data_IF_921450323810
#
_entry.id   IF_921450323810
#
_cell.length_a   1.000
_cell.length_b   1.000
_cell.length_c   1.000
_cell.angle_alpha   90.00
_cell.angle_beta   90.00
_cell.angle_gamma   90.00
#
_symmetry.space_group_name_H-M   'P 1'
#
loop_
_entity.id
_entity.type
_entity.pdbx_description
1 polymer ?
#
# COMPACT_ATOMS: atom_id res chain seq x y z
N UNK A 1 36.31 -23.04 17.74
CA UNK A 1 35.34 -24.10 16.98
C UNK A 1 34.15 -23.34 16.92
N UNK A 2 33.24 -24.06 15.63
CA UNK A 2 32.25 -23.03 14.76
C UNK A 2 31.23 -24.34 15.89
N UNK A 3 29.85 -23.98 16.77
CA UNK A 3 29.13 -24.17 17.79
C UNK A 3 28.29 -25.43 16.80
N UNK A 4 28.36 -26.85 17.32
CA UNK A 4 27.93 -27.39 16.44
C UNK A 4 25.95 -27.43 17.38
N UNK A 5 24.96 -27.48 16.57
CA UNK A 5 23.58 -27.27 16.59
C UNK A 5 23.23 -28.20 17.16
N UNK A 6 22.54 -27.97 18.95
CA UNK A 6 22.01 -29.04 19.63
C UNK A 6 20.26 -29.47 19.09
N UNK A 7 20.04 -30.64 19.53
CA UNK A 7 18.60 -31.34 19.36
C UNK A 7 17.65 -30.43 19.31
N UNK A 8 17.64 -29.41 20.62
CA UNK A 8 16.68 -28.13 20.66
C UNK A 8 16.83 -27.66 19.36
N UNK A 9 17.84 -27.23 19.01
CA UNK A 9 17.92 -25.71 17.82
C UNK A 9 17.25 -26.53 16.72
N UNK A 10 17.50 -27.80 16.46
CA UNK A 10 17.01 -28.54 15.67
C UNK A 10 15.66 -28.65 15.57
N UNK A 11 14.82 -28.87 16.38
CA UNK A 11 13.50 -29.11 16.70
C UNK A 11 13.09 -27.84 16.47
N UNK A 12 13.56 -26.52 16.92
CA UNK A 12 13.11 -25.07 17.03
C UNK A 12 13.26 -24.94 15.56
N UNK A 13 13.83 -24.95 14.65
CA UNK A 13 14.14 -24.98 13.23
C UNK A 13 12.60 -25.55 12.46
N UNK A 14 12.22 -26.98 13.11
CA UNK A 14 11.59 -28.18 11.91
C UNK A 14 10.03 -27.09 12.64
N UNK A 15 9.39 -26.65 13.95
CA UNK A 15 8.51 -26.05 14.26
C UNK A 15 8.44 -24.80 13.15
N UNK A 16 9.76 -23.70 13.07
CA UNK A 16 10.02 -22.95 12.21
C UNK A 16 9.28 -23.00 10.46
N UNK A 17 9.98 -24.52 10.22
CA UNK A 17 9.91 -24.86 9.08
C UNK A 17 7.97 -24.97 8.18
N UNK A 18 7.29 -25.62 9.58
CA UNK A 18 5.98 -25.70 9.19
C UNK A 18 5.21 -24.89 8.91
N UNK A 19 5.45 -23.55 9.80
CA UNK A 19 4.95 -22.01 9.94
C UNK A 19 4.43 -21.46 8.89
N UNK A 20 5.68 -21.63 8.13
CA UNK A 20 6.01 -20.64 7.04
C UNK A 20 5.68 -20.70 5.85
N UNK A 21 5.58 -22.77 5.45
CA UNK A 21 5.11 -22.90 4.13
C UNK A 21 3.90 -22.67 3.04
N UNK A 22 3.55 -21.60 2.10
CA UNK A 22 2.45 -21.86 1.55
C UNK A 22 2.84 -22.91 0.24
N UNK A 23 1.39 -23.84 0.80
CA UNK A 23 1.60 -24.87 -0.26
C UNK A 23 2.08 -23.88 -2.18
N UNK A 24 2.42 -25.12 -2.72
CA UNK A 24 2.44 -24.37 -4.09
C UNK A 24 1.06 -24.03 -4.43
N UNK A 25 0.90 -22.99 -5.66
CA UNK A 25 -0.42 -22.75 -6.30
C UNK A 25 -0.33 -24.35 -7.14
N UNK A 26 -0.49 -25.34 -7.21
CA UNK A 26 -1.54 -26.32 -7.82
C UNK A 26 -2.79 -26.27 -9.00
N UNK A 27 -2.85 -25.17 -9.79
CA UNK A 27 -3.78 -25.15 -10.13
C UNK A 27 -3.96 -26.15 -11.64
N UNK A 28 -4.71 -26.90 -11.78
CA UNK A 28 -5.07 -27.11 -13.44
C UNK A 28 -4.58 -26.37 -14.59
N UNK A 29 -3.56 -26.97 -15.41
CA UNK A 29 -3.34 -25.97 -16.72
C UNK A 29 -5.09 -25.64 -17.37
N UNK A 30 -5.13 -24.45 -18.39
CA UNK A 30 -5.95 -23.93 -18.53
C UNK A 30 -6.60 -24.40 -19.05
N UNK A 31 -5.75 -25.89 -20.17
CA UNK A 31 -6.38 -26.60 -21.10
C UNK A 31 -7.48 -27.62 -20.51
N UNK A 32 -7.34 -27.91 -19.54
CA UNK A 32 -7.85 -29.13 -18.67
C UNK A 32 -8.94 -28.38 -17.48
N UNK A 33 -9.24 -27.27 -17.66
CA UNK A 33 -10.90 -27.00 -16.79
C UNK A 33 -11.81 -26.94 -18.05
N UNK A 34 -12.73 -27.36 -17.36
CA UNK A 34 -13.93 -27.28 -18.12
C UNK A 34 -14.86 -26.02 -17.47
N UNK A 35 -15.51 -25.86 -18.05
CA UNK A 35 -17.15 -24.68 -17.80
C UNK A 35 -17.28 -24.42 -16.10
N UNK A 36 -17.97 -26.04 -16.30
CA UNK A 36 -18.32 -26.08 -14.91
C UNK A 36 -17.21 -25.91 -13.30
N UNK A 37 -15.96 -26.30 -14.01
CA UNK A 37 -14.76 -25.83 -12.67
C UNK A 37 -14.47 -24.27 -12.46
N UNK A 38 -14.90 -23.74 -13.41
CA UNK A 38 -14.44 -22.24 -13.56
C UNK A 38 -14.67 -21.38 -11.64
N UNK A 39 -16.50 -21.85 -12.19
CA UNK A 39 -16.84 -21.30 -10.39
C UNK A 39 -15.61 -21.55 -9.08
N UNK A 40 -15.45 -22.99 -9.15
CA UNK A 40 -14.45 -23.43 -7.91
C UNK A 40 -12.81 -23.07 -8.48
N UNK A 41 -12.21 -22.87 -9.80
CA UNK A 41 -11.12 -22.35 -10.03
C UNK A 41 -11.06 -20.51 -9.45
N UNK A 42 -12.18 -20.12 -9.48
CA UNK A 42 -12.30 -18.61 -9.42
C UNK A 42 -12.23 -18.39 -7.59
N UNK A 43 -13.00 -19.38 -6.68
CA UNK A 43 -12.98 -19.46 -5.31
C UNK A 43 -11.14 -19.85 -4.91
N UNK A 44 -10.86 -21.11 -5.81
CA UNK A 44 -9.62 -21.65 -5.21
C UNK A 44 -8.65 -19.99 -4.81
N UNK A 45 -8.61 -19.33 -6.60
CA UNK A 45 -7.34 -18.65 -6.80
C UNK A 45 -7.92 -17.34 -5.46
N UNK A 46 -8.90 -17.08 -5.60
CA UNK A 46 -9.30 -16.01 -4.76
C UNK A 46 -8.57 -16.41 -3.25
N UNK A 47 -9.62 -17.98 -2.82
CA UNK A 47 -8.56 -18.01 -1.30
C UNK A 47 -6.74 -17.92 -1.44
N UNK A 48 -6.50 -18.21 -2.60
CA UNK A 48 -4.74 -18.48 -2.34
C UNK A 48 -4.41 -17.18 -2.07
N UNK A 49 -5.18 -16.73 -3.30
CA UNK A 49 -4.61 -14.97 -3.23
C UNK A 49 -4.82 -14.44 -1.76
N UNK A 50 -5.79 -14.52 -0.99
CA UNK A 50 -5.79 -14.33 0.16
C UNK A 50 -4.91 -14.59 0.65
N UNK A 51 -4.68 -15.94 1.12
CA UNK A 51 -3.59 -16.27 2.26
C UNK A 51 -1.95 -15.91 1.81
N UNK A 52 -1.85 -15.47 0.50
CA UNK A 52 -0.43 -14.81 0.50
C UNK A 52 -0.53 -13.38 0.98
N UNK A 53 -1.60 -12.50 0.36
CA UNK A 53 -1.52 -10.97 1.45
C UNK A 53 -2.22 -11.22 2.68
N UNK A 54 -2.51 -12.08 3.20
CA UNK A 54 -2.54 -12.20 4.54
C UNK A 54 -1.34 -12.51 5.44
N UNK A 55 -0.41 -13.00 4.87
CA UNK A 55 0.57 -13.66 5.16
C UNK A 55 1.60 -12.60 6.06
N UNK A 56 1.74 -12.41 7.05
CA UNK A 56 2.97 -11.04 7.59
C UNK A 56 4.08 -10.91 6.91
N UNK A 57 4.67 -12.09 6.63
CA UNK A 57 6.05 -11.71 5.86
C UNK A 57 5.67 -11.56 3.99
N UNK A 58 4.84 -12.04 3.27
CA UNK A 58 4.48 -11.97 2.33
C UNK A 58 4.23 -10.46 1.21
N UNK A 59 3.47 -10.06 2.86
CA UNK A 59 2.54 -8.79 2.50
C UNK A 59 3.08 -7.87 2.49
N UNK A 60 4.91 -7.78 3.30
CA UNK A 60 5.59 -6.73 3.35
C UNK A 60 6.29 -6.96 1.68
N UNK A 61 6.51 -7.82 1.15
CA UNK A 61 7.60 -8.23 0.17
C UNK A 61 7.15 -7.30 -0.78
N UNK A 62 8.33 -6.53 -1.01
CA UNK A 62 8.30 -5.43 -2.32
C UNK A 62 7.30 -6.30 -3.53
N UNK A 63 7.99 -7.41 -3.79
CA UNK A 63 7.14 -7.89 -5.52
C UNK A 63 5.48 -8.08 -4.98
N UNK A 64 5.09 -8.77 -3.96
CA UNK A 64 3.68 -8.58 -3.71
C UNK A 64 3.05 -7.36 -3.67
N UNK A 65 3.57 -6.51 -2.65
CA UNK A 65 3.04 -4.88 -2.62
C UNK A 65 3.16 -4.15 -4.47
N UNK A 66 3.97 -4.68 -5.00
CA UNK A 66 3.88 -4.34 -6.56
C UNK A 66 2.84 -5.35 -7.25
N UNK A 67 2.78 -6.37 -7.11
CA UNK A 67 2.00 -7.47 -7.84
C UNK A 67 0.17 -7.24 -7.64
N UNK A 68 0.50 -6.65 -6.09
CA UNK A 68 -1.01 -6.10 -5.73
C UNK A 68 -1.88 -4.86 -5.99
N UNK A 69 -0.71 -3.96 -6.52
CA UNK A 69 -0.49 -2.39 -6.85
C UNK A 69 -0.87 -1.98 -5.76
N UNK A 70 -0.67 -2.30 -4.68
CA UNK A 70 -0.81 -1.85 -2.88
C UNK A 70 0.70 -0.91 -2.58
N UNK A 71 0.21 -0.34 -1.30
CA UNK A 71 1.36 -0.15 -0.35
C UNK A 71 1.73 -0.36 1.63
N UNK A 72 3.00 -0.71 1.31
CA UNK A 72 3.12 -1.20 2.93
C UNK A 72 1.84 -0.87 4.15
N UNK A 73 1.31 0.03 4.25
CA UNK A 73 0.33 0.57 5.16
C UNK A 73 -1.18 0.24 5.13
N UNK A 74 -1.32 -0.31 3.17
CA UNK A 74 -2.77 -0.76 3.67
C UNK A 74 -3.14 -2.33 4.21
N UNK A 75 -1.46 -2.77 4.43
CA UNK A 75 -1.58 -4.11 5.42
C UNK A 75 -1.74 -4.08 6.96
N UNK A 76 -1.56 -2.81 7.35
CA UNK A 76 -1.77 -1.97 8.25
C UNK A 76 -3.28 -2.03 9.11
N UNK A 77 -3.75 -2.53 9.70
CA UNK A 77 -5.17 -2.95 10.25
C UNK A 77 -5.20 -1.54 11.57
N UNK A 78 -3.78 -1.26 12.15
CA UNK A 78 -4.25 -0.79 13.36
C UNK A 78 -3.92 0.82 13.14
N UNK A 79 -3.59 1.28 11.96
CA UNK A 79 -3.57 2.55 11.21
C UNK A 79 -4.93 2.84 10.99
N UNK A 80 -6.09 2.10 10.90
CA UNK A 80 -8.08 2.58 10.35
C UNK A 80 -7.89 1.74 9.18
N UNK A 81 -8.94 1.73 8.66
CA UNK A 81 -9.95 1.18 7.78
C UNK A 81 -9.45 1.63 6.13
N UNK A 82 -8.26 1.03 5.45
CA UNK A 82 -7.74 1.47 3.86
C UNK A 82 -9.60 2.06 3.06
N UNK A 83 -9.49 2.66 2.42
CA UNK A 83 -9.91 3.18 1.48
C UNK A 83 -9.15 3.16 0.00
N UNK A 84 -9.31 4.06 -0.77
CA UNK A 84 -8.49 4.05 -1.94
C UNK A 84 -6.84 4.31 -2.16
N UNK A 85 -6.48 4.15 -2.67
CA UNK A 85 -4.84 3.82 -3.00
C UNK A 85 -4.59 4.33 -4.35
N UNK A 86 -3.34 4.89 -4.98
CA UNK A 86 -2.64 4.85 -5.65
C UNK A 86 -2.01 5.96 -6.23
N UNK A 87 -1.37 6.18 -7.71
CA UNK A 87 -0.38 7.06 -7.87
C UNK A 87 -1.09 8.37 -8.32
N UNK A 88 -0.58 9.91 -7.73
CA UNK A 88 -1.26 11.19 -8.26
C UNK A 88 -0.25 12.05 -8.37
N UNK A 89 -0.75 12.80 -9.16
CA UNK A 89 0.51 14.33 -9.00
C UNK A 89 0.05 14.88 -7.56
N UNK A 90 1.37 15.38 -6.97
CA UNK A 90 1.14 16.46 -6.03
C UNK A 90 1.63 17.98 -6.55
N UNK A 91 1.24 19.00 -6.29
CA UNK A 91 2.35 20.18 -6.18
C UNK A 91 3.48 20.23 -5.06
N UNK A 92 4.67 20.57 -5.43
CA UNK A 92 5.85 20.71 -4.48
C UNK A 92 5.47 21.70 -3.48
N UNK A 93 5.79 21.40 -2.52
CA UNK A 93 5.73 22.96 -1.16
C UNK A 93 4.91 23.04 -0.56
N UNK A 94 3.99 22.83 -0.77
CA UNK A 94 2.25 22.60 -0.10
C UNK A 94 2.46 22.85 1.26
N UNK A 95 3.24 22.24 2.00
CA UNK A 95 2.98 21.91 3.75
C UNK A 95 4.47 23.55 4.18
N UNK A 96 5.41 23.41 3.42
CA UNK A 96 6.32 24.30 3.96
C UNK A 96 6.35 25.28 2.58
N UNK A 97 5.47 25.94 2.19
CA UNK A 97 5.51 27.69 1.84
C UNK A 97 5.85 28.45 3.12
N UNK A 98 7.24 28.50 3.67
CA UNK A 98 7.88 29.55 4.41
C UNK A 98 7.30 30.56 3.32
N UNK A 99 7.13 31.88 3.97
CA UNK A 99 6.76 33.01 3.27
C UNK A 99 7.78 33.63 2.29
N UNK A 100 9.40 33.25 2.98
CA UNK A 100 10.47 33.20 2.68
C UNK A 100 11.52 32.65 1.60
N UNK A 101 10.78 31.34 1.17
CA UNK A 101 11.05 30.07 0.52
C UNK A 101 11.74 31.00 -1.29
N UNK A 102 12.93 31.63 -1.23
CA UNK A 102 13.73 31.81 -2.36
C UNK A 102 13.10 31.91 -3.96
N UNK A 103 13.24 32.87 -4.56
CA UNK A 103 13.03 33.38 -5.96
C UNK A 103 13.35 32.15 -7.27
N UNK A 104 13.88 31.09 -6.49
CA UNK A 104 14.03 29.54 -7.41
C UNK A 104 13.25 28.57 -7.36
N UNK A 105 12.99 28.40 -5.82
CA UNK A 105 12.07 26.95 -5.39
C UNK A 105 10.74 27.04 -6.48
N UNK A 106 11.30 26.05 -7.78
CA UNK A 106 10.59 25.81 -9.21
C UNK A 106 9.32 25.23 -8.21
N UNK A 107 7.95 25.62 -8.19
CA UNK A 107 6.55 24.78 -7.91
C UNK A 107 6.08 23.61 -8.74
N UNK A 108 6.63 22.39 -8.89
CA UNK A 108 6.84 21.40 -10.01
C UNK A 108 5.67 20.23 -9.39
N UNK A 109 5.08 19.88 -10.15
CA UNK A 109 4.07 18.31 -10.13
C UNK A 109 5.20 16.90 -10.05
N UNK A 110 5.00 16.48 -8.59
CA UNK A 110 5.51 15.39 -8.25
C UNK A 110 4.67 14.34 -8.21
N UNK A 111 4.97 13.02 -8.74
CA UNK A 111 4.34 11.34 -8.35
C UNK A 111 4.60 11.71 -7.29
N UNK A 112 3.17 10.95 -6.20
CA UNK A 112 3.30 10.24 -4.93
C UNK A 112 2.19 9.57 -4.89
N UNK A 113 2.67 8.12 -4.23
CA UNK A 113 1.33 7.16 -3.89
C UNK A 113 0.44 7.87 -2.97
N UNK A 114 -0.82 8.67 -2.95
CA UNK A 114 -1.73 8.92 -2.05
C UNK A 114 -2.44 7.79 -1.76
N UNK A 115 -2.80 7.39 -0.14
CA UNK A 115 -3.03 6.55 0.81
C UNK A 115 -4.45 7.06 0.86
N UNK A 116 -5.61 6.75 1.47
CA UNK A 116 -6.87 7.66 1.93
C UNK A 116 -6.89 6.26 2.76
N UNK A 117 -7.21 6.70 4.58
CA UNK A 117 -7.85 5.91 5.45
C UNK A 117 -8.66 6.47 6.44
N UNK A 118 -9.75 6.08 7.09
CA UNK A 118 -10.68 6.81 8.06
C UNK A 118 -10.29 7.70 8.52
N UNK A 119 -8.84 8.01 9.07
CA UNK A 119 -8.80 9.29 9.77
C UNK A 119 -7.66 10.17 9.25
N UNK A 120 -7.11 9.72 8.18
CA UNK A 120 -5.86 10.16 7.63
C UNK A 120 -5.73 10.20 6.39
N UNK A 121 -4.71 11.03 5.41
CA UNK A 121 -4.23 10.20 4.17
C UNK A 121 -2.88 10.18 4.52
N UNK A 122 -1.95 9.94 3.41
CA UNK A 122 -0.74 9.72 3.02
C UNK A 122 -0.10 9.85 2.08
N UNK A 123 0.95 10.54 1.55
CA UNK A 123 1.79 10.53 0.22
C UNK A 123 2.95 9.44 0.74
N UNK A 124 3.01 8.53 -0.16
CA UNK A 124 4.64 7.62 0.00
C UNK A 124 5.34 8.14 -1.42
N UNK A 125 6.02 7.94 -1.76
CA UNK A 125 7.32 7.80 -2.48
C UNK A 125 7.34 6.70 -3.57
N UNK A 126 6.34 6.54 -4.41
CA UNK A 126 6.20 5.50 -5.32
C UNK A 126 6.97 4.30 -5.70
N UNK A 127 8.45 4.82 -5.34
CA UNK A 127 9.46 4.09 -5.98
C UNK A 127 10.15 3.24 -4.36
N UNK A 128 9.46 4.16 -3.10
CA UNK A 128 10.76 3.58 -2.03
C UNK A 128 10.02 3.10 -1.11
N UNK A 129 8.46 3.01 -1.26
CA UNK A 129 7.12 3.38 -0.18
C UNK A 129 7.44 3.74 0.93
N UNK A 130 8.43 4.96 1.10
CA UNK A 130 8.56 6.09 2.13
C UNK A 130 7.45 6.74 2.69
N UNK A 131 7.05 7.22 3.24
CA UNK A 131 6.09 8.22 3.89
C UNK A 131 6.71 9.34 3.62
N UNK A 132 5.98 10.35 2.84
CA UNK A 132 6.49 12.07 2.22
C UNK A 132 5.63 12.89 3.03
N UNK A 133 4.57 12.51 3.47
CA UNK A 133 3.57 13.18 4.17
C UNK A 133 2.26 12.87 4.30
N UNK A 134 1.85 12.95 6.14
CA UNK A 134 0.44 12.67 5.95
C UNK A 134 -0.35 13.80 7.11
N UNK A 135 -1.30 13.60 6.38
CA UNK A 135 -2.86 14.37 6.68
C UNK A 135 -3.31 14.40 7.73
N UNK A 136 -4.03 14.47 8.68
CA UNK A 136 -5.25 13.83 10.00
C UNK A 136 -6.39 14.39 8.93
N UNK A 137 -7.48 13.58 8.64
CA UNK A 137 -8.90 14.22 8.72
C UNK A 137 -9.39 14.67 10.18
N UNK A 138 -9.46 16.07 10.02
CA UNK A 138 -10.44 17.18 11.31
C UNK A 138 -11.64 17.26 10.70
N UNK A 139 -12.15 18.31 11.82
CA UNK A 139 -13.39 18.82 11.86
C UNK A 139 -13.44 19.60 10.40
N UNK A 140 -12.75 20.13 9.71
CA UNK A 140 -12.31 21.15 8.34
C UNK A 140 -11.76 20.47 7.43
N UNK A 141 -11.68 19.43 7.22
CA UNK A 141 -11.05 18.85 6.13
C UNK A 141 -11.87 18.68 5.18
N UNK A 142 -11.48 19.45 4.03
CA UNK A 142 -12.23 19.87 2.89
C UNK A 142 -12.00 19.83 1.73
N UNK A 143 -13.03 19.47 0.11
CA UNK A 143 -12.02 18.82 -0.70
C UNK A 143 -12.83 19.90 -1.91
N UNK A 144 -11.90 20.36 -2.11
CA UNK A 144 -12.23 22.06 -3.21
C UNK A 144 -12.24 21.27 -4.50
N UNK A 145 -13.35 20.72 -5.61
CA UNK A 145 -12.83 20.65 -7.08
C UNK A 145 -13.46 21.98 -7.59
N UNK A 146 -12.94 21.48 -9.41
CA UNK A 146 -13.86 22.66 -10.03
C UNK A 146 -13.07 23.66 -10.51
N UNK A 147 -13.68 24.44 -11.71
CA UNK A 147 -12.61 25.23 -12.39
C UNK A 147 -12.54 26.78 -11.52
N UNK A 148 -13.53 27.00 -10.42
CA UNK A 148 -13.74 28.42 -9.56
C UNK A 148 -12.90 28.19 -8.57
N UNK A 149 -12.38 26.85 -7.75
CA UNK A 149 -11.73 27.05 -6.81
C UNK A 149 -10.13 26.71 -7.19
N UNK A 150 -10.15 25.82 -8.27
CA UNK A 150 -8.61 24.78 -8.53
C UNK A 150 -7.64 25.25 -9.90
N UNK A 151 -8.70 26.22 -10.37
CA UNK A 151 -8.86 26.46 -12.31
C UNK A 151 -8.67 25.29 -12.89
N UNK A 152 -8.76 24.27 -12.61
CA UNK A 152 -9.19 23.04 -13.74
C UNK A 152 -10.14 22.33 -13.26
N UNK A 153 -10.74 21.52 -13.54
CA UNK A 153 -11.86 20.31 -13.74
C UNK A 153 -11.19 19.11 -13.54
N UNK A 154 -10.31 19.08 -13.57
CA UNK A 154 -9.12 17.76 -13.42
C UNK A 154 -8.34 18.20 -12.03
N UNK A 155 -8.28 19.21 -11.03
CA UNK A 155 -7.41 18.79 -9.76
C UNK A 155 -8.58 19.03 -8.59
N UNK A 156 -7.60 18.94 -7.69
CA UNK A 156 -8.51 18.88 -6.36
C UNK A 156 -7.91 19.93 -5.38
N UNK A 157 -8.20 20.55 -4.77
CA UNK A 157 -7.53 20.86 -3.31
C UNK A 157 -7.81 20.29 -2.01
N UNK A 158 -6.76 19.95 -1.20
CA UNK A 158 -7.07 19.43 0.30
C UNK A 158 -6.77 20.47 1.36
N UNK A 159 -7.24 20.98 2.00
CA UNK A 159 -6.87 21.70 3.54
C UNK A 159 -7.44 21.14 4.58
N UNK A 160 -7.04 20.89 5.66
CA UNK A 160 -7.56 20.70 6.71
C UNK A 160 -6.81 22.05 7.69
N UNK A 161 -7.38 22.02 9.18
CA UNK A 161 -6.55 22.68 10.12
C UNK A 161 -5.46 22.50 11.08
N UNK A 162 -5.20 20.82 10.89
CA UNK A 162 -4.35 20.01 11.05
C UNK A 162 -2.69 20.88 10.18
N UNK A 163 -2.04 21.33 10.77
CA UNK A 163 -1.33 21.65 10.84
C UNK A 163 -0.30 20.52 10.58
#
# INVERSE_FOLDING_TARGET
>A
ALPIPTTSHREIRRQMSHSHAIQGLTLKPDMLVDDSDINDREKLVAEKLNSIVNHPVLSLHNECIKFVESSPLSFMRELGRKYKEGIVKKLSGGYRQSCCANIGARIKWLKRWLITKDSWIAYLNPKTGHVRAVMLVDRFFHVRTGRLHTGSVKKLYIFNLSR
#
